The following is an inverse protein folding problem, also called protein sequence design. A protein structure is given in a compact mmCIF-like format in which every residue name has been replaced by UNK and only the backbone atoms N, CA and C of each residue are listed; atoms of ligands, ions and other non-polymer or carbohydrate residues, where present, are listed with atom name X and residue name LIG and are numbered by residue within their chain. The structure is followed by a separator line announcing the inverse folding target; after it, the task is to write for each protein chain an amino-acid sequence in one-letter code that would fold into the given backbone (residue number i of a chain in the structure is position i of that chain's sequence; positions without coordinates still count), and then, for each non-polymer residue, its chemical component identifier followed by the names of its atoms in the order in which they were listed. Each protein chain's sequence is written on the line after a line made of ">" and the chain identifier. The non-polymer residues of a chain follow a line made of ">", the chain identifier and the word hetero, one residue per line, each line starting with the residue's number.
data_IF_913855750880
#
_entry.id   IF_913855750880
#
_cell.length_a   1.000
_cell.length_b   1.000
_cell.length_c   1.000
_cell.angle_alpha   90.00
_cell.angle_beta   90.00
_cell.angle_gamma   90.00
#
_symmetry.space_group_name_H-M   'P 1'
#
loop_
_entity.id
_entity.type
_entity.pdbx_description
1 polymer ?
#
# COMPACT_ATOMS: atom_id res chain seq x y z
N UNK A 1 -25.65 6.18 10.10
CA UNK A 1 -25.43 6.54 11.36
C UNK A 1 -23.96 6.10 11.52
N UNK A 2 -23.17 7.35 12.51
CA UNK A 2 -21.75 6.48 12.75
C UNK A 2 -21.17 5.60 13.49
N UNK A 3 -20.82 4.37 13.38
CA UNK A 3 -20.82 3.38 13.91
C UNK A 3 -18.94 2.76 13.84
N UNK A 4 -18.81 2.02 14.66
CA UNK A 4 -17.56 1.51 14.98
C UNK A 4 -16.70 1.05 13.32
N UNK A 5 -17.82 0.48 12.81
CA UNK A 5 -17.12 -0.13 11.33
C UNK A 5 -17.11 0.73 10.28
N UNK A 6 -17.96 2.24 10.24
CA UNK A 6 -17.84 3.29 9.53
C UNK A 6 -16.26 4.04 9.47
N UNK A 7 -15.80 3.96 11.20
CA UNK A 7 -14.55 4.13 11.51
C UNK A 7 -13.31 3.84 10.87
N UNK A 8 -13.81 2.64 11.41
CA UNK A 8 -12.49 1.29 10.83
C UNK A 8 -12.52 1.37 8.89
N UNK A 9 -13.11 1.69 8.48
CA UNK A 9 -13.22 1.74 6.75
C UNK A 9 -13.23 2.94 6.44
N UNK A 10 -13.10 4.22 7.47
CA UNK A 10 -12.28 5.56 7.26
C UNK A 10 -11.11 5.67 7.25
N UNK A 11 -10.35 5.17 7.86
CA UNK A 11 -9.39 4.89 8.44
C UNK A 11 -8.58 3.78 7.97
N UNK A 12 -9.15 2.99 7.57
CA UNK A 12 -8.99 2.11 6.31
C UNK A 12 -8.20 2.67 4.85
N UNK A 13 -9.21 3.04 4.57
CA UNK A 13 -9.25 4.08 3.35
C UNK A 13 -8.71 5.52 3.08
N UNK A 14 -8.49 5.56 4.02
CA UNK A 14 -7.10 7.10 4.14
C UNK A 14 -6.23 6.49 4.28
N UNK A 15 -5.73 5.57 4.92
CA UNK A 15 -4.33 4.93 4.62
C UNK A 15 -3.58 4.27 3.70
N UNK A 16 -4.91 3.57 2.62
CA UNK A 16 -4.90 3.14 2.11
C UNK A 16 -4.58 4.25 0.20
N UNK A 17 -5.55 5.41 0.51
CA UNK A 17 -5.38 6.34 -0.39
C UNK A 17 -3.65 7.15 -0.23
N UNK A 18 -3.44 7.43 1.52
CA UNK A 18 -2.04 7.57 1.28
C UNK A 18 -0.97 6.78 0.58
N UNK A 19 -1.39 5.52 0.98
CA UNK A 19 -0.25 4.90 0.39
C UNK A 19 -0.07 4.68 -0.80
N UNK A 20 -1.32 4.13 -1.84
CA UNK A 20 -1.54 4.15 -3.12
C UNK A 20 -0.90 5.17 -3.92
N UNK A 21 -2.15 6.22 -3.67
CA UNK A 21 -2.44 7.22 -4.49
C UNK A 21 -1.08 8.22 -4.60
N UNK A 22 -0.41 8.14 -3.22
CA UNK A 22 0.91 8.95 -3.18
C UNK A 22 1.96 7.93 -3.66
N UNK A 23 1.99 6.66 -3.95
CA UNK A 23 2.63 6.16 -4.91
C UNK A 23 2.51 6.79 -6.21
N UNK A 24 1.58 6.64 -6.72
CA UNK A 24 1.26 7.03 -8.07
C UNK A 24 1.24 8.75 -8.40
N UNK A 25 1.10 9.49 -7.59
CA UNK A 25 1.60 10.72 -6.88
C UNK A 25 3.26 10.89 -7.68
N UNK A 26 4.02 10.22 -6.46
CA UNK A 26 5.64 9.92 -6.97
C UNK A 26 6.01 9.86 -8.27
N UNK A 27 5.15 8.75 -8.74
CA UNK A 27 5.57 8.55 -10.00
C UNK A 27 5.58 9.40 -11.28
N UNK A 28 4.35 9.53 -11.08
CA UNK A 28 4.04 11.24 -11.85
C UNK A 28 4.59 12.35 -11.69
N UNK A 29 5.36 12.63 -10.76
CA UNK A 29 6.23 13.74 -10.48
C UNK A 29 7.27 13.55 -11.03
N UNK A 30 7.69 12.35 -10.91
CA UNK A 30 9.72 11.81 -11.35
C UNK A 30 10.07 12.58 -12.58
N UNK A 31 9.30 12.63 -13.66
CA UNK A 31 10.29 13.52 -14.75
C UNK A 31 10.31 14.60 -14.56
N UNK A 32 9.52 15.77 -13.86
CA UNK A 32 10.31 16.94 -13.07
C UNK A 32 11.02 17.32 -12.13
N UNK A 33 10.76 16.43 -10.91
CA UNK A 33 11.65 15.84 -10.28
C UNK A 33 13.18 15.75 -10.49
N UNK A 34 13.36 14.91 -11.64
CA UNK A 34 14.61 14.87 -12.61
C UNK A 34 15.15 15.82 -13.05
N UNK A 35 14.09 16.80 -13.71
CA UNK A 35 14.49 18.54 -14.42
C UNK A 35 15.10 19.32 -13.56
N UNK A 36 14.48 19.17 -12.33
CA UNK A 36 14.99 20.03 -11.03
C UNK A 36 16.58 20.08 -10.57
N UNK A 37 16.85 18.79 -10.82
CA UNK A 37 18.07 18.12 -10.71
C UNK A 37 18.66 16.82 -9.90
N UNK A 38 19.42 16.09 -10.06
CA UNK A 38 19.84 14.49 -9.38
C UNK A 38 20.05 14.34 -8.69
N UNK A 39 19.23 15.33 -7.22
CA UNK A 39 19.19 14.78 -5.48
C UNK A 39 17.81 15.02 -6.08
N UNK A 40 17.06 15.26 -6.60
CA UNK A 40 15.63 16.28 -6.26
C UNK A 40 14.73 14.70 -6.25
N UNK A 41 15.00 14.00 -6.65
CA UNK A 41 14.03 12.40 -6.58
C UNK A 41 14.12 11.76 -5.07
N UNK A 42 15.42 12.12 -5.25
CA UNK A 42 15.75 10.96 -3.66
C UNK A 42 15.16 12.06 -2.43
N UNK A 43 15.58 12.75 -2.48
CA UNK A 43 14.93 14.26 -1.36
C UNK A 43 13.37 13.72 -1.54
N UNK A 44 13.03 13.76 -2.16
CA UNK A 44 11.36 14.28 -2.31
C UNK A 44 10.42 12.72 -2.11
N UNK A 45 11.36 11.51 -2.17
CA UNK A 45 11.65 10.37 -2.00
C UNK A 45 11.58 10.27 -0.32
N UNK A 46 12.47 10.25 -0.01
CA UNK A 46 12.97 10.48 1.67
C UNK A 46 11.81 11.16 2.36
N UNK A 47 11.34 12.38 1.49
CA UNK A 47 10.02 12.89 2.33
C UNK A 47 9.17 12.79 2.50
N UNK A 48 8.25 12.11 1.12
CA UNK A 48 7.38 10.65 0.76
C UNK A 48 6.76 10.01 2.07
N UNK A 49 8.39 8.94 2.11
CA UNK A 49 8.31 7.90 3.06
C UNK A 49 7.86 8.69 4.45
N UNK A 50 8.08 9.64 5.54
CA UNK A 50 7.43 9.93 6.24
C UNK A 50 5.93 10.36 6.42
N UNK A 51 5.38 10.01 5.30
CA UNK A 51 3.68 10.17 5.45
C UNK A 51 3.19 8.97 4.64
N UNK A 52 3.86 8.30 3.91
CA UNK A 52 3.60 7.07 3.38
C UNK A 52 4.05 5.48 4.48
N UNK A 53 4.71 5.67 4.78
CA UNK A 53 4.93 4.48 6.22
C UNK A 53 3.59 4.49 7.26
N UNK A 54 3.12 5.57 7.78
CA UNK A 54 1.92 5.97 8.77
C UNK A 54 0.91 5.36 8.04
N UNK A 55 0.41 5.99 7.09
CA UNK A 55 -0.56 5.17 5.81
C UNK A 55 -0.63 4.20 5.70
N UNK A 56 0.64 3.38 5.68
CA UNK A 56 0.57 1.91 5.07
C UNK A 56 0.92 1.50 6.62
N UNK A 57 1.06 1.97 8.30
CA UNK A 57 0.73 1.38 9.11
C UNK A 57 -0.63 1.53 9.75
N UNK A 58 -1.60 2.45 9.15
CA UNK A 58 -2.84 2.59 9.45
C UNK A 58 -3.65 1.50 8.48
N UNK A 59 -3.13 1.16 7.48
CA UNK A 59 -3.58 0.39 6.66
C UNK A 59 -3.55 -0.97 6.97
N UNK A 60 -2.77 -1.33 7.98
CA UNK A 60 -2.25 -2.69 8.06
C UNK A 60 -3.08 -2.77 9.40
N UNK A 61 -2.93 -1.66 10.19
CA UNK A 61 -3.82 -1.90 11.80
C UNK A 61 -5.19 -1.87 11.79
N UNK A 62 -6.18 -1.36 10.74
CA UNK A 62 -7.25 -1.47 10.25
C UNK A 62 -7.45 -2.56 9.36
N UNK A 63 -7.03 -3.14 8.40
CA UNK A 63 -6.97 -4.62 8.23
C UNK A 63 -6.90 -5.64 9.07
N UNK A 64 -6.05 -5.70 9.72
CA UNK A 64 -5.89 -6.60 11.03
C UNK A 64 -7.40 -6.73 11.56
N UNK A 65 -7.92 -4.99 11.86
CA UNK A 65 -9.06 -4.92 12.67
C UNK A 65 -10.29 -5.49 12.10
N UNK A 66 -10.15 -5.37 10.61
CA UNK A 66 -11.11 -6.44 9.99
C UNK A 66 -11.11 -7.59 9.87
N UNK A 67 -9.96 -8.50 9.97
CA UNK A 67 -10.32 -9.49 10.18
C UNK A 67 -10.39 -9.97 11.28
N UNK A 68 -10.75 -9.59 12.48
CA UNK A 68 -10.95 -10.05 13.46
C UNK A 68 -12.56 -9.57 13.77
N UNK A 69 -13.24 -8.74 12.76
CA UNK A 69 -14.59 -8.29 13.19
C UNK A 69 -15.76 -9.01 11.80
N UNK A 70 -14.61 -9.99 11.57
CA UNK A 70 -15.33 -10.86 10.38
C UNK A 70 -15.21 -12.37 10.54
N UNK A 71 -16.56 -12.90 10.78
CA UNK A 71 -16.06 -14.54 11.18
C UNK A 71 -15.51 -15.04 9.76
N UNK A 72 -14.55 -15.53 9.92
CA UNK A 72 -13.91 -16.10 8.28
C UNK A 72 -14.48 -17.82 8.53
N UNK A 73 -14.77 -18.01 9.47
CA UNK A 73 -14.91 -19.56 9.81
C UNK A 73 -16.45 -20.23 8.45
N UNK A 74 -17.31 -18.94 8.81
CA UNK A 74 -18.61 -18.98 7.99
C UNK A 74 -18.39 -18.22 6.35
N UNK A 75 -16.74 -18.32 5.93
CA UNK A 75 -16.07 -17.87 4.51
C UNK A 75 -16.34 -19.19 3.60
N UNK A 76 -16.58 -18.71 2.64
CA UNK A 76 -16.57 -19.78 1.43
C UNK A 76 -14.72 -19.66 0.94
N UNK A 77 -14.33 -20.93 0.03
CA UNK A 77 -12.89 -20.83 -0.09
C UNK A 77 -12.58 -19.54 -1.54
N UNK A 78 -13.33 -19.14 -1.99
CA UNK A 78 -13.46 -18.38 -2.95
C UNK A 78 -12.94 -16.83 -2.00
N UNK A 79 -13.45 -16.70 -1.10
CA UNK A 79 -13.19 -15.36 -0.07
C UNK A 79 -12.07 -15.76 0.86
N UNK A 80 -11.93 -16.77 1.30
CA UNK A 80 -10.58 -17.09 1.72
C UNK A 80 -9.64 -16.87 0.75
N UNK A 81 -9.19 -17.38 -0.49
CA UNK A 81 -8.53 -17.04 -1.50
C UNK A 81 -8.20 -15.59 -1.81
N UNK A 82 -9.36 -15.23 -2.14
CA UNK A 82 -9.16 -13.62 -2.58
C UNK A 82 -8.30 -12.74 -1.04
N UNK A 83 -8.89 -13.28 -0.19
CA UNK A 83 -8.29 -12.90 0.98
C UNK A 83 -6.73 -12.90 1.00
N UNK A 84 -5.99 -14.07 1.34
CA UNK A 84 -5.48 -14.46 0.98
C UNK A 84 -4.09 -14.12 -0.12
N UNK A 85 -4.80 -14.06 -1.35
CA UNK A 85 -4.15 -13.62 -2.11
C UNK A 85 -3.53 -11.56 -2.08
N UNK A 86 -4.77 -10.97 -1.36
CA UNK A 86 -4.53 -9.69 -1.00
C UNK A 86 -3.32 -9.27 0.22
N UNK A 87 -3.22 -10.27 1.47
CA UNK A 87 -2.72 -10.60 2.34
C UNK A 87 -1.40 -10.63 1.43
N UNK A 88 -1.18 -11.70 0.99
CA UNK A 88 0.34 -11.70 0.62
C UNK A 88 0.68 -10.28 -0.95
N UNK A 89 -0.14 -9.93 -0.96
CA UNK A 89 0.61 -8.75 -2.09
C UNK A 89 0.20 -7.65 -0.79
N UNK A 90 -0.09 -7.17 0.07
CA UNK A 90 -0.10 -6.17 0.99
C UNK A 90 1.81 -6.50 1.69
N UNK A 91 1.98 -7.70 1.97
CA UNK A 91 3.12 -8.28 2.62
C UNK A 91 4.47 -7.82 1.22
N UNK A 92 4.13 -8.24 -0.21
CA UNK A 92 4.85 -7.87 -0.84
C UNK A 92 5.35 -6.76 -1.26
N UNK A 93 3.95 -5.17 -1.15
CA UNK A 93 3.93 -4.02 -0.87
C UNK A 93 4.61 -3.50 0.08
N UNK A 94 4.67 -3.70 1.15
CA UNK A 94 5.74 -3.19 2.24
C UNK A 94 7.07 -3.76 2.69
N UNK A 95 7.18 -4.60 2.58
CA UNK A 95 8.38 -5.53 1.81
C UNK A 95 9.35 -5.07 0.92
N UNK A 96 8.68 -4.66 -0.57
CA UNK A 96 9.56 -3.98 -1.64
C UNK A 96 9.82 -2.78 -1.20
N UNK A 97 8.95 -1.78 -0.95
CA UNK A 97 8.91 -0.41 -0.48
C UNK A 97 9.90 -0.15 0.56
N UNK A 98 10.20 -1.36 1.72
CA UNK A 98 11.54 -1.23 2.87
C UNK A 98 12.50 -1.20 1.97
N UNK A 99 12.95 -2.37 0.75
CA UNK A 99 14.13 -2.38 0.22
C UNK A 99 14.39 -1.67 -0.94
N UNK A 100 13.64 -0.82 -1.74
CA UNK A 100 13.29 0.24 -2.39
C UNK A 100 13.63 1.59 -1.51
N UNK A 101 13.64 1.94 -0.34
CA UNK A 101 13.62 2.65 0.71
C UNK A 101 15.91 2.41 1.14
N UNK A 102 15.53 1.73 1.07
CA UNK A 102 17.21 0.94 1.96
C UNK A 102 18.53 0.86 0.98
N UNK A 103 17.84 0.36 -0.33
CA UNK A 103 18.92 0.06 -1.42
C UNK A 103 19.87 0.58 -1.68
N UNK A 104 20.81 0.54 -1.79
CA UNK A 104 22.13 1.53 -2.84
C UNK A 104 22.13 1.27 -4.40
N UNK A 105 21.66 -0.13 -4.67
CA UNK A 105 21.65 -0.26 -6.43
C UNK A 105 20.54 0.20 -6.93
N UNK A 106 20.78 0.93 -8.22
CA UNK A 106 19.61 1.59 -8.81
C UNK A 106 18.77 0.54 -9.77
N UNK A 107 19.40 -0.38 -9.62
CA UNK A 107 18.49 -1.50 -10.60
C UNK A 107 17.67 -1.92 -9.29
N UNK A 108 17.75 -2.19 -8.59
CA UNK A 108 17.04 -2.87 -6.97
C UNK A 108 16.18 -1.46 -6.97
N UNK A 109 16.38 -0.64 -6.78
CA UNK A 109 15.39 0.38 -6.36
C UNK A 109 14.38 0.81 -7.54
N UNK A 110 14.85 0.80 -8.57
CA UNK A 110 13.70 0.32 -9.90
C UNK A 110 12.92 -0.92 -10.05
N UNK A 111 13.30 -1.87 -9.88
CA UNK A 111 12.97 -2.88 -9.51
C UNK A 111 11.37 -3.25 -8.40
N UNK A 112 11.99 -3.35 -7.01
CA UNK A 112 11.72 -3.16 -6.22
C UNK A 112 10.46 -1.85 -5.81
N UNK A 113 10.35 -0.69 -6.41
CA UNK A 113 9.45 0.37 -6.68
C UNK A 113 8.56 -0.10 -7.89
N UNK A 114 8.55 -0.73 -8.56
CA UNK A 114 7.56 -1.32 -9.69
C UNK A 114 7.32 -2.36 -8.81
N UNK A 115 7.35 -3.53 -8.07
CA UNK A 115 7.07 -4.54 -7.63
C UNK A 115 6.40 -4.16 -6.49
N UNK A 116 6.47 -3.14 -5.50
CA UNK A 116 6.24 -2.85 -4.83
C UNK A 116 4.86 -1.74 -4.95
N UNK A 117 4.64 -1.29 -5.90
CA UNK A 117 3.01 -0.58 -6.17
C UNK A 117 2.37 -1.32 -7.23
N UNK A 118 2.63 -2.18 -7.89
CA UNK A 118 1.77 -3.56 -8.60
C UNK A 118 1.48 -4.39 -7.59
N UNK A 119 2.13 -4.61 -6.81
CA UNK A 119 1.46 -5.87 -5.44
C UNK A 119 0.41 -4.93 -4.69
N UNK A 120 0.57 -3.21 -4.51
CA UNK A 120 -0.20 -2.51 -3.54
C UNK A 120 -1.97 -2.54 -4.32
N UNK A 121 -1.55 -2.02 -5.91
CA UNK A 121 -2.50 -2.44 -6.86
C UNK A 121 -3.28 -3.91 -6.69
N UNK A 122 -2.43 -4.29 -6.86
CA UNK A 122 -3.27 -5.81 -6.53
C UNK A 122 -4.02 -6.22 -5.88
N UNK A 123 -3.27 -5.69 -4.29
CA UNK A 123 -4.03 -5.55 -3.20
C UNK A 123 -5.27 -4.98 -2.96
N UNK A 124 -5.09 -3.67 -3.53
CA UNK A 124 -6.59 -2.77 -3.39
C UNK A 124 -7.76 -3.38 -4.33
N UNK A 125 -7.24 -4.23 -5.39
CA UNK A 125 -8.27 -4.54 -6.65
C UNK A 125 -8.71 -6.02 -5.71
N UNK A 126 -7.99 -7.22 -5.40
CA UNK A 126 -8.35 -7.82 -4.09
C UNK A 126 -9.22 -7.43 -3.41
N UNK A 127 -8.88 -6.20 -2.88
CA UNK A 127 -9.80 -6.05 -1.40
C UNK A 127 -11.29 -5.66 -2.18
N UNK A 128 -11.22 -5.02 -3.23
CA UNK A 128 -12.75 -4.41 -4.11
C UNK A 128 -13.47 -6.02 -4.47
N UNK A 129 -13.03 -7.16 -4.71
CA UNK A 129 -13.36 -7.91 -4.96
C UNK A 129 -13.79 -8.89 -3.94
N UNK A 130 -12.78 -8.63 -2.60
CA UNK A 130 -14.11 -8.90 -0.79
C UNK A 130 -15.37 -8.25 -0.83
N UNK A 131 -15.83 -7.21 -1.60
CA UNK A 131 -16.95 -6.46 -1.03
C UNK A 131 -17.87 -6.50 -2.13
N UNK A 132 -17.64 -7.58 -3.16
CA UNK A 132 -18.52 -7.78 -4.17
C UNK A 132 -18.86 -8.88 -4.12
#
# INVERSE_FOLDING_TARGET
>A
MVDVDSIRIFLHLLGVTGWIGGQILMVGLLPLLRSLGPDAPRLAGARFARVAWPCFGLAIATGLWSLWAVDLAERDTTYLRALLVKLLLVGLSGAAAAIHSATKSPALRGATGALGGLAALGALFAGAVLVT
#
